data_IF_762084277784
#
_entry.id   IF_762084277784
#
_cell.length_a   1.000
_cell.length_b   1.000
_cell.length_c   1.000
_cell.angle_alpha   90.00
_cell.angle_beta   90.00
_cell.angle_gamma   90.00
#
_symmetry.space_group_name_H-M   'P 1'
#
loop_
_entity.id
_entity.type
_entity.pdbx_description
1 polymer ?
#
# COMPACT_ATOMS: atom_id res chain seq x y z
N UNK A 1 16.52 8.31 -61.30
CA UNK A 1 17.09 8.76 -60.25
C UNK A 1 15.88 8.49 -59.07
N UNK A 2 16.28 7.10 -58.73
CA UNK A 2 15.53 6.39 -57.53
C UNK A 2 15.82 7.09 -56.13
N UNK A 3 15.29 7.85 -55.41
CA UNK A 3 15.78 8.27 -54.00
C UNK A 3 15.45 7.56 -52.89
N UNK A 4 16.50 6.49 -52.58
CA UNK A 4 16.31 5.68 -51.74
C UNK A 4 16.09 6.15 -50.61
N UNK A 5 15.62 7.32 -49.69
CA UNK A 5 15.69 7.73 -48.10
C UNK A 5 15.49 6.50 -47.33
N UNK A 6 16.54 6.07 -47.02
CA UNK A 6 17.09 5.50 -45.86
C UNK A 6 16.23 5.67 -44.59
N UNK A 7 14.69 5.28 -44.29
CA UNK A 7 14.22 5.57 -43.59
C UNK A 7 15.16 4.87 -42.04
N UNK A 8 15.67 5.45 -41.37
CA UNK A 8 16.42 4.73 -40.21
C UNK A 8 15.18 4.51 -39.19
N UNK A 9 15.25 2.87 -38.80
CA UNK A 9 14.64 2.47 -37.51
C UNK A 9 14.12 3.34 -36.73
N UNK A 10 13.38 3.71 -35.88
CA UNK A 10 13.04 4.97 -34.67
C UNK A 10 13.81 3.32 -33.66
N UNK A 11 14.99 4.42 -33.14
CA UNK A 11 15.18 2.94 -32.14
C UNK A 11 13.76 2.94 -30.72
N UNK A 12 13.51 1.77 -30.82
CA UNK A 12 12.15 0.98 -29.45
C UNK A 12 12.90 1.64 -28.88
N UNK A 13 11.95 2.41 -27.96
CA UNK A 13 12.51 2.61 -26.30
C UNK A 13 12.73 1.16 -25.57
N UNK A 14 13.69 0.86 -25.49
CA UNK A 14 14.34 -0.03 -24.53
C UNK A 14 13.92 -0.56 -23.28
N UNK A 15 13.52 -1.79 -22.26
CA UNK A 15 13.28 -1.74 -21.50
C UNK A 15 13.84 -1.48 -20.39
N UNK A 16 13.64 0.25 -20.42
CA UNK A 16 14.80 1.13 -19.18
C UNK A 16 13.53 1.18 -18.15
N UNK A 17 14.40 0.78 -16.84
CA UNK A 17 13.55 0.48 -15.81
C UNK A 17 13.28 1.98 -15.24
N UNK A 18 11.91 2.08 -15.04
CA UNK A 18 11.47 3.80 -14.21
C UNK A 18 12.16 3.72 -12.91
N UNK A 19 13.07 4.00 -12.99
CA UNK A 19 14.01 3.81 -11.47
C UNK A 19 13.49 5.31 -10.44
N UNK A 20 12.67 5.80 -10.86
CA UNK A 20 12.17 7.01 -10.33
C UNK A 20 10.64 6.06 -9.31
N UNK A 21 10.17 5.48 -10.58
CA UNK A 21 8.62 4.93 -10.13
C UNK A 21 9.51 3.32 -9.29
N UNK A 22 10.11 3.35 -9.85
CA UNK A 22 10.81 1.93 -8.19
C UNK A 22 11.70 2.45 -7.14
N UNK A 23 11.95 3.58 -7.02
CA UNK A 23 12.32 4.75 -6.33
C UNK A 23 11.51 5.30 -5.17
N UNK A 24 10.35 4.93 -5.85
CA UNK A 24 8.95 5.93 -4.98
C UNK A 24 8.22 4.59 -4.24
N UNK A 25 8.53 2.99 -5.27
CA UNK A 25 7.53 2.22 -4.54
C UNK A 25 8.75 1.90 -3.69
N UNK A 26 9.80 1.73 -3.73
CA UNK A 26 10.84 1.44 -2.34
C UNK A 26 10.65 2.21 -0.80
N UNK A 27 10.28 3.90 -1.44
CA UNK A 27 10.56 4.48 -0.02
C UNK A 27 9.18 4.39 0.46
N UNK A 28 7.90 4.15 -0.07
CA UNK A 28 6.30 3.63 0.09
C UNK A 28 6.82 2.33 1.18
N UNK A 29 7.67 1.33 0.59
CA UNK A 29 7.82 -0.36 1.56
C UNK A 29 8.56 0.23 2.76
N UNK A 30 9.24 1.19 2.78
CA UNK A 30 10.33 1.03 3.93
C UNK A 30 9.93 1.88 4.64
N UNK A 31 8.92 2.88 4.25
CA UNK A 31 8.12 4.44 5.42
C UNK A 31 7.24 3.13 5.98
N UNK A 32 6.41 2.02 5.30
CA UNK A 32 5.39 1.35 5.72
C UNK A 32 5.93 0.33 6.94
N UNK A 33 6.87 -0.40 6.42
CA UNK A 33 7.56 -0.74 7.18
C UNK A 33 8.06 -0.33 8.73
N UNK A 34 8.45 0.97 8.63
CA UNK A 34 8.61 1.83 9.50
C UNK A 34 7.42 2.07 10.63
N UNK A 35 6.49 1.96 10.44
CA UNK A 35 4.90 2.09 10.44
C UNK A 35 4.80 1.20 11.91
N UNK A 36 5.19 0.04 11.35
CA UNK A 36 4.96 -0.87 12.17
C UNK A 36 5.49 -0.83 13.83
N UNK A 37 6.87 -0.44 13.72
CA UNK A 37 7.17 -0.06 14.68
C UNK A 37 6.76 1.35 15.91
N UNK A 38 6.09 2.37 14.74
CA UNK A 38 5.77 3.38 15.65
C UNK A 38 3.86 2.52 15.99
N UNK A 39 3.24 1.81 15.22
CA UNK A 39 2.10 1.27 16.05
C UNK A 39 1.71 0.63 17.13
N UNK A 40 3.41 -0.26 17.31
CA UNK A 40 3.73 -1.14 18.13
C UNK A 40 3.74 0.00 19.52
N UNK A 41 4.18 0.86 19.07
CA UNK A 41 4.60 1.93 20.26
C UNK A 41 2.91 2.65 20.99
N UNK A 42 2.21 2.76 20.10
CA UNK A 42 0.99 2.56 20.12
C UNK A 42 -0.45 2.44 20.46
N UNK A 43 -0.06 1.31 21.08
CA UNK A 43 -0.92 0.30 20.84
C UNK A 43 -1.56 -0.17 22.37
N UNK A 44 -0.98 1.25 23.41
CA UNK A 44 -1.55 1.26 25.08
C UNK A 44 -2.69 2.24 25.04
N UNK A 45 -1.86 3.25 24.24
CA UNK A 45 -2.11 4.85 24.07
C UNK A 45 -3.63 5.40 23.63
N UNK A 46 -4.15 4.58 22.75
CA UNK A 46 -5.27 5.19 21.96
C UNK A 46 -5.48 3.80 21.07
N UNK A 47 -7.15 3.91 21.15
CA UNK A 47 -7.79 2.98 20.40
C UNK A 47 -7.87 3.06 19.14
N UNK A 48 -7.94 1.84 18.31
CA UNK A 48 -7.74 1.87 16.97
C UNK A 48 -8.52 2.95 15.87
N UNK A 49 -9.71 3.25 16.64
CA UNK A 49 -10.32 4.36 15.34
C UNK A 49 -9.69 6.05 15.84
N UNK A 50 -9.79 6.03 17.39
CA UNK A 50 -9.09 7.46 17.61
C UNK A 50 -7.63 7.35 17.05
N UNK A 51 -6.81 6.01 16.94
CA UNK A 51 -5.32 6.55 16.38
C UNK A 51 -5.69 6.27 14.14
N UNK A 52 -6.23 5.94 14.01
CA UNK A 52 -6.67 5.99 12.52
C UNK A 52 -7.18 7.56 12.51
N UNK A 53 -8.44 7.96 13.20
CA UNK A 53 -8.64 9.32 13.16
C UNK A 53 -7.44 10.69 13.15
N UNK A 54 -6.46 10.31 14.34
CA UNK A 54 -5.54 10.95 14.20
C UNK A 54 -4.21 10.89 13.52
N UNK A 55 -4.06 9.98 12.59
CA UNK A 55 -2.90 9.67 12.26
C UNK A 55 -3.82 10.47 10.78
N UNK A 56 -4.80 10.24 10.49
CA UNK A 56 -5.37 10.79 8.80
C UNK A 56 -5.69 12.15 9.16
N UNK A 57 -5.91 12.91 10.17
CA UNK A 57 -6.00 14.34 10.37
C UNK A 57 -4.47 14.79 9.93
N UNK A 58 -3.37 14.31 10.71
CA UNK A 58 -2.05 14.79 10.61
C UNK A 58 -1.39 14.51 8.84
N UNK A 59 -2.26 13.94 8.67
CA UNK A 59 -2.28 13.29 6.89
C UNK A 59 -2.73 14.24 6.27
N UNK A 60 -4.09 14.26 6.27
CA UNK A 60 -4.66 15.61 5.23
C UNK A 60 -3.80 16.89 5.97
N UNK A 61 -3.97 17.74 7.03
CA UNK A 61 -3.41 18.71 7.33
C UNK A 61 -1.79 18.75 6.27
N UNK A 62 -1.04 17.52 6.13
CA UNK A 62 0.26 17.83 5.93
C UNK A 62 -0.26 17.67 3.70
N UNK A 63 -1.04 16.84 3.43
CA UNK A 63 -1.30 16.81 1.86
C UNK A 63 -2.16 18.14 1.63
N UNK A 64 -2.95 18.58 2.23
CA UNK A 64 -3.22 19.96 2.19
C UNK A 64 -2.62 20.98 2.17
N UNK A 65 -1.29 21.18 2.73
CA UNK A 65 -0.29 22.45 2.96
C UNK A 65 0.40 22.21 1.25
N UNK A 66 0.81 20.86 1.22
CA UNK A 66 1.49 20.33 -0.37
C UNK A 66 0.33 20.63 -1.31
N UNK A 67 -0.73 20.28 -1.17
CA UNK A 67 -1.72 20.85 -2.40
C UNK A 67 -1.72 22.17 -2.75
N UNK A 68 -1.64 23.20 -1.70
CA UNK A 68 -1.80 24.59 -1.95
C UNK A 68 -0.66 25.04 -2.50
N UNK A 69 0.79 24.34 -2.32
CA UNK A 69 1.69 24.95 -2.69
C UNK A 69 1.32 24.83 -4.11
N UNK A 70 1.83 23.36 -4.56
CA UNK A 70 1.66 22.68 -5.76
C UNK A 70 0.66 22.65 -6.57
N UNK A 71 -0.78 23.33 -6.15
CA UNK A 71 -1.51 23.14 -6.90
C UNK A 71 -1.96 22.43 -8.34
N UNK A 72 -1.95 21.33 -7.57
CA UNK A 72 -2.75 20.03 -8.92
C UNK A 72 -3.73 20.07 -9.01
N UNK A 73 -3.86 19.68 -11.02
CA UNK A 73 -5.50 20.19 -11.04
C UNK A 73 -6.19 18.91 -10.70
N UNK A 74 -7.44 19.43 -10.59
CA UNK A 74 -8.33 18.33 -9.62
C UNK A 74 -9.65 18.21 -11.03
N UNK A 75 -10.11 16.97 -9.98
CA UNK A 75 -10.73 15.59 -11.07
C UNK A 75 -12.05 16.95 -10.80
N UNK A 76 -12.82 17.79 -12.14
CA UNK A 76 -14.13 17.65 -12.26
C UNK A 76 -15.45 16.90 -12.51
N UNK A 77 -14.95 15.67 -12.94
CA UNK A 77 -16.24 14.50 -13.25
C UNK A 77 -16.31 13.53 -11.66
N UNK A 78 -17.71 13.53 -11.65
CA UNK A 78 -18.23 12.64 -10.92
C UNK A 78 -17.47 10.95 -11.17
N UNK A 79 -16.84 10.68 -12.77
CA UNK A 79 -16.21 9.19 -12.71
C UNK A 79 -15.37 9.39 -12.37
N UNK A 80 -14.57 10.60 -12.09
CA UNK A 80 -13.25 10.47 -11.08
C UNK A 80 -13.38 10.29 -9.69
N UNK A 81 -14.43 11.24 -9.30
CA UNK A 81 -14.63 11.85 -8.32
C UNK A 81 -15.21 10.30 -7.19
N UNK A 82 -16.00 9.51 -7.69
CA UNK A 82 -16.32 8.53 -6.92
C UNK A 82 -15.25 7.28 -6.74
N UNK A 83 -14.58 6.94 -7.75
CA UNK A 83 -13.96 5.61 -7.17
C UNK A 83 -12.50 6.38 -6.22
N UNK A 84 -11.94 7.70 -6.43
CA UNK A 84 -11.44 8.04 -5.31
C UNK A 84 -11.85 8.32 -4.02
N UNK A 85 -13.34 8.83 -3.68
CA UNK A 85 -14.10 8.82 -2.31
C UNK A 85 -14.29 7.76 -2.14
N UNK A 86 -14.60 6.15 -3.05
CA UNK A 86 -14.88 4.99 -2.59
C UNK A 86 -13.47 4.61 -2.05
N UNK A 87 -12.33 4.53 -2.79
CA UNK A 87 -10.82 4.17 -2.37
C UNK A 87 -10.53 4.94 -0.76
N UNK A 88 -10.98 6.37 -0.50
CA UNK A 88 -10.75 6.89 0.73
C UNK A 88 -11.41 6.71 1.97
N UNK A 89 -13.21 5.95 1.52
CA UNK A 89 -13.65 5.15 2.70
C UNK A 89 -12.86 3.75 2.77
N UNK A 90 -12.59 3.18 1.69
CA UNK A 90 -12.16 1.97 1.77
C UNK A 90 -10.93 1.32 2.36
N UNK A 91 -9.72 2.36 1.87
CA UNK A 91 -8.37 2.26 2.10
C UNK A 91 -7.93 3.12 3.22
N UNK A 92 -8.48 4.15 3.18
CA UNK A 92 -8.01 5.22 3.78
C UNK A 92 -8.98 5.21 5.64
N UNK A 93 -10.53 4.81 5.47
CA UNK A 93 -10.98 4.52 6.46
C UNK A 93 -11.26 3.31 6.92
N UNK A 94 -12.08 2.49 6.28
CA UNK A 94 -12.08 1.33 7.03
C UNK A 94 -10.54 0.17 7.22
N UNK A 95 -9.67 -0.12 5.95
CA UNK A 95 -8.68 -0.62 6.04
C UNK A 95 -7.68 -0.28 7.04
N UNK A 96 -7.73 0.93 7.71
CA UNK A 96 -6.59 1.23 9.15
C UNK A 96 -7.39 0.88 10.13
N UNK A 97 -8.68 1.20 10.51
CA UNK A 97 -9.79 1.16 11.54
C UNK A 97 -9.96 -0.67 11.83
N UNK A 98 -9.88 -1.26 10.85
CA UNK A 98 -10.12 -2.82 10.67
C UNK A 98 -9.13 -3.47 10.76
N UNK A 99 -8.24 -3.11 10.60
CA UNK A 99 -6.21 -3.35 10.78
C UNK A 99 -6.10 -3.25 12.10
N UNK A 100 -6.30 -1.97 12.52
CA UNK A 100 -5.58 -1.72 13.88
C UNK A 100 -6.54 -2.68 15.19
N UNK A 101 -7.77 -2.87 14.43
CA UNK A 101 -8.62 -3.77 15.47
C UNK A 101 -8.20 -4.93 15.49
N UNK A 102 -8.07 -5.59 14.32
CA UNK A 102 -7.39 -6.94 14.24
C UNK A 102 -6.40 -7.11 14.84
N UNK A 103 -5.41 -6.06 14.61
CA UNK A 103 -3.91 -6.59 15.75
C UNK A 103 -4.11 -6.97 16.91
N UNK A 104 -5.07 -6.21 17.55
CA UNK A 104 -4.99 -6.28 18.93
C UNK A 104 -5.21 -7.98 19.08
N UNK A 105 -5.90 -8.45 18.68
CA UNK A 105 -6.99 -10.04 18.53
C UNK A 105 -5.91 -11.36 18.18
N UNK A 106 -4.73 -10.71 17.10
CA UNK A 106 -4.21 -11.41 16.49
C UNK A 106 -2.02 -11.19 16.91
N UNK A 107 -1.87 -12.22 17.06
CA UNK A 107 -0.07 -11.35 16.96
C UNK A 107 0.20 -10.83 15.41
N UNK A 108 0.97 -9.81 15.50
CA UNK A 108 1.79 -9.11 14.40
C UNK A 108 2.13 -10.45 13.32
N UNK A 109 2.98 -11.22 13.67
CA UNK A 109 3.34 -12.39 12.47
C UNK A 109 1.90 -13.18 12.14
N UNK A 110 1.52 -13.35 12.85
CA UNK A 110 -0.65 -13.68 12.04
C UNK A 110 -1.10 -12.17 11.62
N UNK A 111 -0.78 -11.30 11.59
CA UNK A 111 -1.72 -10.33 10.88
C UNK A 111 -0.78 -9.74 10.17
N UNK A 112 -0.02 -9.80 10.18
CA UNK A 112 1.19 -9.75 8.69
C UNK A 112 0.95 -10.91 7.76
N UNK A 113 1.15 -11.90 7.96
CA UNK A 113 0.23 -12.91 6.92
C UNK A 113 -0.94 -12.99 6.23
N UNK A 114 -1.55 -12.64 7.13
CA UNK A 114 -3.02 -12.03 6.97
C UNK A 114 -3.76 -11.49 5.85
N UNK A 115 -3.08 -10.21 6.17
CA UNK A 115 -3.09 -8.62 5.37
C UNK A 115 -2.35 -9.06 4.42
N UNK A 116 -1.22 -9.86 3.88
CA UNK A 116 -0.58 -10.04 2.70
C UNK A 116 -0.89 -11.26 1.65
N UNK A 117 -2.48 -11.92 2.16
CA UNK A 117 -3.30 -12.11 0.98
C UNK A 117 -3.74 -10.71 -0.04
N UNK A 118 -3.55 -9.65 0.13
CA UNK A 118 -4.12 -8.15 -0.33
C UNK A 118 -3.39 -8.27 -1.30
N UNK A 119 -1.94 -8.51 -1.88
CA UNK A 119 -0.94 -8.29 -3.04
C UNK A 119 -2.13 -9.47 -4.34
N UNK A 120 -2.48 -10.35 -3.48
CA UNK A 120 -3.20 -11.56 -4.51
C UNK A 120 -4.16 -11.12 -4.55
N UNK A 121 -5.09 -10.78 -4.22
CA UNK A 121 -6.61 -9.74 -4.13
C UNK A 121 -6.16 -8.91 -5.30
N UNK A 122 -5.24 -7.85 -4.96
CA UNK A 122 -4.66 -6.39 -5.95
C UNK A 122 -4.90 -7.35 -7.49
N UNK A 123 -3.33 -8.47 -7.74
CA UNK A 123 -3.32 -9.18 -8.45
C UNK A 123 -4.83 -9.86 -9.46
N UNK A 124 -5.46 -10.71 -9.08
CA UNK A 124 -6.62 -11.07 -9.43
C UNK A 124 -7.33 -9.38 -9.29
N UNK A 125 -7.94 -8.81 -9.02
CA UNK A 125 -8.85 -7.87 -9.21
C UNK A 125 -8.19 -7.20 -10.44
N UNK A 126 -7.08 -6.74 -10.30
CA UNK A 126 -6.36 -6.14 -11.83
C UNK A 126 -6.54 -7.13 -13.04
N UNK A 127 -6.58 -8.28 -12.52
CA UNK A 127 -6.47 -9.17 -14.12
C UNK A 127 -7.66 -9.18 -14.33
N UNK A 128 -8.58 -9.13 -13.15
CA UNK A 128 -10.19 -9.48 -14.02
C UNK A 128 -10.82 -8.42 -14.46
N UNK A 129 -10.50 -6.90 -13.50
CA UNK A 129 -11.72 -6.12 -13.67
C UNK A 129 -10.76 -4.60 -14.14
N UNK A 130 -9.11 -4.73 -14.42
CA UNK A 130 -8.44 -3.39 -15.41
C UNK A 130 -8.00 -4.00 -16.60
N UNK A 131 -8.14 -5.72 -16.65
CA UNK A 131 -7.78 -6.14 -18.19
C UNK A 131 -6.33 -6.16 -18.10
N UNK A 132 -5.80 -6.24 -16.63
CA UNK A 132 -3.86 -6.41 -16.72
C UNK A 132 -3.80 -7.74 -16.93
N UNK A 133 -4.62 -8.95 -17.24
CA UNK A 133 -4.69 -10.71 -17.31
C UNK A 133 -3.85 -11.26 -16.00
N UNK A 134 -3.16 -12.34 -16.68
CA UNK A 134 -2.85 -12.88 -15.30
C UNK A 134 -1.02 -13.50 -15.67
N UNK A 135 -0.10 -12.79 -16.06
CA UNK A 135 1.27 -13.15 -16.61
C UNK A 135 1.59 -13.99 -15.84
N UNK A 136 2.13 -15.04 -15.94
CA UNK A 136 2.82 -16.33 -15.64
C UNK A 136 3.70 -16.11 -14.70
N UNK A 137 4.71 -14.74 -14.69
CA UNK A 137 5.53 -14.18 -13.78
C UNK A 137 4.90 -13.61 -12.94
N UNK A 138 4.18 -12.93 -13.00
CA UNK A 138 3.70 -12.00 -11.66
C UNK A 138 2.90 -13.59 -10.72
N UNK A 139 2.18 -14.51 -11.30
CA UNK A 139 1.54 -15.33 -11.03
C UNK A 139 2.94 -16.07 -9.63
N UNK A 140 3.69 -16.49 -10.54
CA UNK A 140 4.77 -17.20 -9.78
C UNK A 140 5.37 -16.30 -9.19
N UNK A 141 5.71 -15.16 -8.89
CA UNK A 141 6.14 -14.76 -8.23
C UNK A 141 5.75 -13.77 -7.11
N UNK A 142 4.38 -13.73 -7.30
CA UNK A 142 3.29 -13.47 -6.23
C UNK A 142 3.19 -14.32 -5.25
N UNK A 143 3.26 -16.17 -5.63
CA UNK A 143 3.24 -17.03 -5.10
C UNK A 143 4.40 -17.54 -4.36
N UNK A 144 5.56 -17.33 -4.66
CA UNK A 144 6.86 -17.45 -4.17
C UNK A 144 6.89 -16.08 -3.12
N UNK A 145 6.37 -15.01 -3.03
CA UNK A 145 6.43 -13.82 -2.18
C UNK A 145 5.58 -14.19 -1.07
N UNK A 146 4.70 -14.68 -1.39
CA UNK A 146 3.58 -14.40 -0.40
C UNK A 146 4.58 -16.32 0.37
N UNK A 147 4.22 -16.89 0.00
CA UNK A 147 5.30 -18.32 0.99
C UNK A 147 6.37 -17.46 1.79
N UNK A 148 7.21 -16.26 1.25
CA UNK A 148 8.25 -16.17 1.41
C UNK A 148 7.32 -15.49 3.16
N UNK A 149 6.34 -14.79 2.79
CA UNK A 149 5.77 -13.45 4.03
C UNK A 149 5.02 -14.68 4.79
N UNK A 150 4.46 -16.18 4.45
CA UNK A 150 3.88 -17.30 5.35
C UNK A 150 5.17 -18.03 6.11
N UNK A 151 6.33 -17.67 5.63
CA UNK A 151 7.77 -18.34 6.51
C UNK A 151 8.01 -17.36 7.29
N UNK A 152 7.96 -16.01 7.42
CA UNK A 152 7.82 -14.74 7.85
C UNK A 152 7.28 -15.26 9.11
N UNK A 153 5.96 -14.80 8.61
CA UNK A 153 4.77 -14.97 10.11
C UNK A 153 4.97 -16.16 10.93
N UNK A 154 4.85 -17.00 10.32
CA UNK A 154 5.25 -18.51 11.37
C UNK A 154 6.50 -18.18 11.96
N UNK A 155 7.42 -18.06 11.46
CA UNK A 155 8.79 -17.73 12.05
C UNK A 155 8.61 -16.00 13.72
N UNK A 156 7.92 -15.62 13.46
CA UNK A 156 7.48 -14.46 14.23
C UNK A 156 6.30 -15.02 14.96
N UNK A 157 5.43 -15.68 14.80
CA UNK A 157 4.19 -15.81 15.29
C UNK A 157 4.52 -16.04 16.88
N UNK A 158 3.64 -15.77 18.19
CA UNK A 158 4.10 -16.05 19.30
C UNK A 158 3.17 -17.63 19.88
N UNK A 159 2.50 -17.80 19.22
CA UNK A 159 1.23 -19.21 18.97
C UNK A 159 0.47 -18.31 20.23
N UNK A 160 0.27 -17.22 20.78
CA UNK A 160 -0.87 -16.75 21.83
C UNK A 160 -2.36 -16.61 21.12
N UNK A 161 -3.10 -17.63 22.09
CA UNK A 161 -4.56 -17.76 21.50
C UNK A 161 -5.27 -17.36 22.31
N UNK A 162 -5.34 -16.13 21.88
CA UNK A 162 -6.56 -15.10 22.48
C UNK A 162 -8.18 -15.71 22.17
N UNK A 163 -8.54 -15.78 22.77
CA UNK A 163 -10.21 -16.55 22.81
C UNK A 163 -11.08 -15.66 21.24
N UNK A 164 -10.77 -14.37 21.19
CA UNK A 164 -11.58 -13.45 20.11
C UNK A 164 -10.57 -13.69 18.80
N UNK A 165 -9.08 -14.39 18.37
CA UNK A 165 -8.52 -14.54 17.61
C UNK A 165 -9.40 -15.11 16.44
N UNK A 166 -9.86 -15.82 16.24
CA UNK A 166 -11.32 -15.76 15.20
C UNK A 166 -11.34 -14.69 14.63
N UNK A 167 -11.90 -13.55 15.45
CA UNK A 167 -12.58 -12.52 15.02
C UNK A 167 -11.55 -11.43 14.63
N UNK A 168 -10.29 -11.70 14.94
CA UNK A 168 -9.01 -10.83 14.75
C UNK A 168 -8.55 -11.30 13.03
N UNK A 169 -8.53 -12.65 12.93
CA UNK A 169 -8.11 -13.24 12.05
C UNK A 169 -9.10 -12.75 10.66
N UNK A 170 -10.65 -12.45 11.08
CA UNK A 170 -11.82 -11.65 10.11
C UNK A 170 -11.54 -11.04 9.85
N UNK A 171 -10.69 -9.67 10.89
CA UNK A 171 -10.96 -8.19 10.46
C UNK A 171 -9.51 -8.61 9.84
N UNK A 172 -8.50 -9.34 9.80
CA UNK A 172 -6.89 -8.90 9.02
C UNK A 172 -7.55 -9.57 7.68
N UNK A 173 -7.95 -10.67 7.38
CA UNK A 173 -8.64 -10.48 6.34
C UNK A 173 -9.98 -9.66 5.10
N UNK A 174 -10.19 -9.06 6.05
CA UNK A 174 -11.48 -8.51 5.79
C UNK A 174 -10.49 -7.00 5.38
N UNK A 175 -9.36 -6.26 5.98
CA UNK A 175 -8.53 -5.33 5.76
C UNK A 175 -7.83 -5.76 4.72
N UNK A 176 -7.31 -7.17 4.55
CA UNK A 176 -6.75 -7.15 3.15
C UNK A 176 -7.57 -7.41 2.31
N UNK A 177 -8.87 -7.36 2.01
CA UNK A 177 -9.62 -6.88 0.79
C UNK A 177 -10.25 -5.67 0.76
N UNK A 178 -10.23 -4.63 1.89
CA UNK A 178 -10.32 -3.36 1.66
C UNK A 178 -9.17 -2.79 0.99
N UNK A 179 -7.87 -2.98 1.22
CA UNK A 179 -6.47 -2.55 0.75
C UNK A 179 -6.79 -2.77 -0.72
N UNK A 180 -6.87 -4.51 -1.32
CA UNK A 180 -6.65 -4.77 -2.69
C UNK A 180 -8.32 -3.99 -3.35
N UNK A 181 -9.36 -3.32 -2.75
CA UNK A 181 -10.13 -3.12 -3.43
C UNK A 181 -9.58 -1.13 -3.99
N UNK A 182 -9.56 -0.70 -2.71
CA UNK A 182 -8.69 0.19 -2.44
C UNK A 182 -7.49 0.95 -3.93
N UNK A 183 -6.90 -0.35 -3.97
CA UNK A 183 -5.50 -0.02 -4.57
C UNK A 183 -6.16 -0.12 -6.10
N UNK A 184 -7.12 -1.16 -6.31
CA UNK A 184 -8.03 -1.30 -7.57
C UNK A 184 -8.52 0.50 -8.03
N UNK A 185 -9.40 0.39 -7.08
CA UNK A 185 -10.08 1.86 -6.87
C UNK A 185 -9.58 3.21 -7.88
N UNK A 186 -7.71 3.40 -7.06
CA UNK A 186 -7.39 4.50 -6.98
C UNK A 186 -6.63 4.07 -8.92
N UNK A 187 -6.22 3.09 -9.24
CA UNK A 187 -5.52 2.81 -10.55
C UNK A 187 -6.61 3.04 -11.96
N UNK A 188 -7.79 2.97 -11.38
CA UNK A 188 -8.81 3.55 -12.46
C UNK A 188 -8.59 4.75 -12.92
N UNK A 189 -8.33 5.74 -12.00
CA UNK A 189 -8.33 7.21 -11.89
C UNK A 189 -6.50 7.43 -12.52
N UNK A 190 -5.92 6.87 -11.73
CA UNK A 190 -4.80 7.15 -12.19
C UNK A 190 -3.77 6.95 -13.90
N UNK A 191 -3.77 8.37 -14.09
CA UNK A 191 -3.34 8.67 -15.17
C UNK A 191 -4.47 9.46 -15.84
N UNK A 192 -5.66 10.08 -14.99
CA UNK A 192 -6.41 11.03 -15.69
C UNK A 192 -6.12 12.02 -14.65
N UNK A 193 -6.05 11.60 -13.13
CA UNK A 193 -5.99 12.65 -11.82
C UNK A 193 -4.51 12.58 -11.40
N UNK A 194 -3.82 13.56 -11.60
CA UNK A 194 -2.49 13.44 -10.49
C UNK A 194 -2.84 12.28 -9.28
N UNK A 195 -1.68 11.77 -8.91
CA UNK A 195 -1.02 10.94 -7.87
C UNK A 195 -1.26 11.33 -6.70
N UNK A 196 -0.94 12.78 -6.33
CA UNK A 196 -0.72 13.52 -5.28
C UNK A 196 -2.48 13.94 -4.58
N UNK A 197 -3.29 14.64 -6.18
CA UNK A 197 -5.08 15.06 -5.72
C UNK A 197 -5.72 13.33 -5.52
N UNK A 198 -5.48 12.95 -5.93
CA UNK A 198 -6.40 11.15 -5.83
C UNK A 198 -5.85 10.65 -3.95
N UNK A 199 -4.25 11.53 -3.34
CA UNK A 199 -4.53 10.88 -1.90
C UNK A 199 -5.11 11.80 -1.49
N UNK A 200 -4.56 12.74 -1.79
CA UNK A 200 -5.19 14.49 -0.97
C UNK A 200 -6.70 14.00 -0.75
N UNK A 201 -7.55 13.93 -1.97
CA UNK A 201 -8.90 13.38 -1.93
C UNK A 201 -9.53 12.50 -0.80
N UNK A 202 -8.84 11.34 -1.16
CA UNK A 202 -9.01 9.73 -0.42
C UNK A 202 -8.64 9.92 0.74
N UNK A 203 -7.26 10.63 1.54
CA UNK A 203 -6.98 10.85 2.74
C UNK A 203 -8.50 12.07 3.70
N UNK A 204 -8.88 12.74 2.40
CA UNK A 204 -9.66 14.05 2.80
C UNK A 204 -11.41 13.18 3.60
N UNK A 205 -11.53 12.17 2.38
CA UNK A 205 -13.25 11.57 2.44
C UNK A 205 -12.52 10.52 3.11
N UNK A 206 -11.43 9.54 3.85
CA UNK A 206 -11.06 8.98 5.19
C UNK A 206 -11.23 9.28 6.00
N UNK A 207 -10.82 10.56 6.30
CA UNK A 207 -10.63 10.97 6.99
C UNK A 207 -12.11 11.87 7.80
N UNK A 208 -13.36 12.08 6.86
CA UNK A 208 -14.17 12.23 7.13
C UNK A 208 -15.15 11.01 7.51
N UNK A 209 -14.99 9.70 6.82
CA UNK A 209 -15.35 8.87 6.97
C UNK A 209 -15.08 8.19 8.88
N UNK A 210 -14.00 8.98 9.48
CA UNK A 210 -13.46 8.48 10.97
C UNK A 210 -14.17 9.06 11.59
N UNK A 211 -14.52 10.79 11.07
CA UNK A 211 -14.94 11.28 12.19
C UNK A 211 -16.16 10.56 13.33
N UNK A 212 -16.68 9.49 13.45
CA UNK A 212 -17.31 9.35 14.34
C UNK A 212 -15.94 8.86 16.39
N UNK A 213 -14.99 8.70 15.38
CA UNK A 213 -14.03 8.33 16.18
C UNK A 213 -13.01 9.96 16.82
N UNK A 214 -13.65 11.01 16.32
CA UNK A 214 -13.13 12.13 16.88
C UNK A 214 -13.23 12.53 18.14
N UNK A 215 -14.23 12.56 18.99
CA UNK A 215 -14.65 12.89 20.05
C UNK A 215 -13.49 11.29 21.45
N UNK A 216 -13.65 10.39 20.86
CA UNK A 216 -12.15 9.16 21.23
C UNK A 216 -10.79 9.75 21.34
N UNK A 217 -10.59 10.23 20.08
CA UNK A 217 -9.37 10.77 19.71
C UNK A 217 -8.82 11.78 20.67
N UNK A 218 -10.09 12.97 21.00
CA UNK A 218 -9.66 14.14 21.83
C UNK A 218 -9.65 13.50 23.59
N UNK A 219 -10.26 12.97 23.60
CA UNK A 219 -10.37 12.46 25.43
C UNK A 219 -8.70 11.60 25.49
N UNK A 220 -8.47 10.40 24.55
CA UNK A 220 -7.45 9.97 24.37
C UNK A 220 -6.14 10.17 24.63
N UNK A 221 -5.80 11.47 23.44
CA UNK A 221 -4.80 12.04 23.07
C UNK A 221 -4.29 12.95 24.29
N UNK A 222 -5.17 13.55 25.49
CA UNK A 222 -5.00 14.40 26.08
C UNK A 222 -4.30 13.92 27.12
N UNK A 223 -4.51 12.75 27.35
CA UNK A 223 -3.79 11.54 27.95
C UNK A 223 -2.23 10.96 27.69
N UNK A 224 -2.32 11.04 26.54
CA UNK A 224 -1.46 9.96 25.72
C UNK A 224 0.17 10.71 26.08
N UNK A 225 1.55 10.50 26.13
CA UNK A 225 2.05 10.96 26.33
C UNK A 225 2.90 11.82 25.03
N UNK A 226 4.04 12.76 24.98
CA UNK A 226 4.80 13.37 24.01
C UNK A 226 5.25 12.17 23.21
N UNK A 227 5.52 11.40 23.04
CA UNK A 227 6.20 10.30 22.68
C UNK A 227 5.02 9.55 21.59
N UNK A 228 3.79 9.68 21.78
CA UNK A 228 2.75 8.92 21.13
C UNK A 228 2.15 10.17 20.02
N UNK A 229 2.04 11.39 20.80
CA UNK A 229 1.91 12.27 19.61
C UNK A 229 2.96 12.63 18.81
N UNK A 230 3.88 11.91 18.89
CA UNK A 230 5.06 12.22 18.39
C UNK A 230 5.28 11.11 17.12
N UNK A 231 4.98 9.97 17.61
CA UNK A 231 4.44 8.89 16.87
C UNK A 231 2.92 8.83 15.37
N UNK A 232 2.20 10.02 16.14
CA UNK A 232 0.79 9.94 15.14
C UNK A 232 1.21 11.33 13.89
N UNK A 233 2.22 11.97 14.30
CA UNK A 233 2.55 12.93 13.50
C UNK A 233 3.61 12.51 12.10
N UNK A 234 4.32 11.41 13.06
CA UNK A 234 5.33 10.69 12.05
C UNK A 234 4.50 9.65 11.01
N UNK A 235 3.60 9.05 11.98
CA UNK A 235 2.94 8.26 10.46
C UNK A 235 1.63 8.75 10.09
N UNK A 236 1.05 9.82 10.34
CA UNK A 236 0.50 11.01 9.50
C UNK A 236 1.48 11.41 8.27
N UNK A 237 2.34 11.83 8.43
CA UNK A 237 3.21 12.54 7.48
C UNK A 237 3.93 11.28 6.72
N UNK A 238 4.49 10.73 7.25
CA UNK A 238 5.40 9.99 6.35
C UNK A 238 4.96 8.28 5.81
N UNK A 239 3.98 7.55 6.59
CA UNK A 239 3.35 6.18 6.19
C UNK A 239 2.31 6.93 5.50
N UNK A 240 1.79 7.67 6.07
CA UNK A 240 0.43 8.10 5.32
C UNK A 240 0.72 9.40 4.19
N UNK A 241 0.91 10.40 4.44
CA UNK A 241 0.99 11.86 3.21
C UNK A 241 2.00 11.31 2.03
N UNK A 242 3.10 11.21 2.40
CA UNK A 242 4.51 10.93 1.50
C UNK A 242 4.09 9.44 1.20
N UNK A 243 4.22 8.43 1.79
CA UNK A 243 4.25 7.22 1.04
C UNK A 243 2.97 6.90 0.38
N UNK A 244 1.48 7.16 0.59
CA UNK A 244 0.57 7.14 -0.45
C UNK A 244 0.79 7.80 -1.68
N UNK A 245 1.22 9.31 -1.72
CA UNK A 245 1.16 10.01 -2.59
C UNK A 245 2.52 9.26 -3.81
N UNK A 246 3.71 8.56 -3.12
CA UNK A 246 4.63 8.21 -3.84
C UNK A 246 4.33 6.72 -4.31
N UNK A 247 3.37 5.95 -3.25
CA UNK A 247 2.71 4.79 -3.84
C UNK A 247 1.84 5.28 -5.25
N UNK A 248 0.78 6.21 -4.80
CA UNK A 248 -0.24 6.52 -6.48
C UNK A 248 0.97 6.88 -7.05
N UNK A 249 1.92 7.45 -7.17
CA UNK A 249 2.74 8.17 -8.39
C UNK A 249 3.45 6.55 -8.65
N UNK A 250 4.07 6.00 -8.19
CA UNK A 250 4.60 4.71 -8.80
C UNK A 250 3.46 3.78 -9.68
N UNK A 251 2.25 3.68 -8.65
CA UNK A 251 1.28 2.37 -9.26
C UNK A 251 0.86 3.21 -10.67
N UNK A 252 0.76 4.53 -11.10
CA UNK A 252 0.33 5.68 -12.25
C UNK A 252 1.10 4.76 -13.47
N UNK A 253 2.64 3.70 -13.14
CA UNK A 253 3.68 4.09 -13.75
C UNK A 253 3.93 2.64 -13.92
N UNK A 254 3.12 1.48 -13.71
CA UNK A 254 3.17 0.05 -13.52
C UNK A 254 1.71 -0.14 -13.95
N UNK A 255 1.75 -2.09 -13.71
CA UNK A 255 0.24 -2.78 -13.60
C UNK A 255 0.38 -2.65 -11.69
N UNK A 256 -1.25 -2.56 -11.90
CA UNK A 256 -1.40 -2.89 -9.85
C UNK A 256 -0.95 -4.21 -9.52
N UNK A 257 -1.23 -5.24 -10.40
CA UNK A 257 -0.61 -6.69 -9.67
C UNK A 257 0.74 -6.28 -10.16
N UNK A 258 1.56 -5.81 -10.41
CA UNK A 258 3.14 -5.95 -10.07
C UNK A 258 3.68 -4.69 -9.25
N UNK A 259 2.63 -3.57 -8.68
CA UNK A 259 2.48 -2.98 -7.72
C UNK A 259 2.08 -3.74 -6.41
N UNK A 260 1.44 -4.14 -6.15
CA UNK A 260 0.47 -5.05 -5.25
C UNK A 260 1.86 -5.78 -4.72
N UNK A 261 2.22 -6.66 -5.77
CA UNK A 261 3.55 -7.88 -5.15
C UNK A 261 4.43 -6.53 -4.78
N UNK A 262 5.13 -5.56 -5.20
CA UNK A 262 5.82 -4.85 -4.57
C UNK A 262 5.61 -4.58 -2.89
N UNK A 263 4.96 -4.86 -2.63
CA UNK A 263 4.57 -4.67 -0.69
C UNK A 263 4.67 -6.23 -0.61
N UNK A 264 5.19 -7.29 -0.87
CA UNK A 264 5.45 -8.04 -0.27
C UNK A 264 6.97 -8.01 0.28
N UNK A 265 7.75 -6.76 0.22
CA UNK A 265 8.75 -6.15 0.43
C UNK A 265 9.04 -5.79 2.23
N UNK A 266 7.54 -5.07 2.35
CA UNK A 266 7.28 -4.82 3.51
C UNK A 266 8.13 -5.89 4.58
N UNK A 267 7.36 -7.40 4.78
CA UNK A 267 8.10 -7.54 6.34
C UNK A 267 9.35 -8.01 6.17
N UNK A 268 10.00 -8.48 5.67
CA UNK A 268 11.45 -8.24 5.13
C UNK A 268 12.37 -7.19 5.41
N UNK A 269 11.54 -5.45 5.48
CA UNK A 269 12.14 -4.60 5.26
C UNK A 269 11.44 -4.10 7.25
N UNK A 270 10.61 -4.97 7.60
CA UNK A 270 10.04 -4.73 8.91
C UNK A 270 10.71 -5.47 9.80
N UNK A 271 11.66 -6.74 9.32
CA UNK A 271 12.61 -7.51 10.16
C UNK A 271 13.47 -6.69 10.25
N UNK A 272 14.29 -6.53 8.96
CA UNK A 272 15.51 -5.62 9.08
C UNK A 272 15.20 -3.97 9.99
N UNK A 273 14.47 -3.65 10.19
CA UNK A 273 14.40 -2.30 10.82
C UNK A 273 13.99 -2.79 12.07
N UNK A 274 13.07 -3.92 12.64
CA UNK A 274 13.10 -4.53 14.31
C UNK A 274 14.57 -4.83 14.73
N UNK A 275 15.73 -5.52 13.52
CA UNK A 275 16.41 -5.63 13.85
C UNK A 275 18.11 -4.28 14.65
N UNK A 276 17.82 -3.49 13.35
CA UNK A 276 19.03 -2.27 13.23
C UNK A 276 18.65 -1.27 14.25
N UNK A 277 16.76 -0.65 15.15
CA UNK A 277 16.71 0.02 15.38
C UNK A 277 16.24 -0.58 17.05
N UNK A 278 15.97 -1.71 16.89
CA UNK A 278 15.25 -2.15 18.21
C UNK A 278 16.11 -3.59 19.10
N UNK A 279 17.22 -3.50 18.07
CA UNK A 279 17.94 -4.78 18.55
C UNK A 279 17.11 -6.78 18.44
N UNK A 280 16.06 -6.19 18.20
CA UNK A 280 15.38 -7.79 17.68
C UNK A 280 16.43 -8.77 17.24
N UNK A 281 16.53 -9.41 17.49
CA UNK A 281 17.23 -10.70 16.71
C UNK A 281 16.46 -11.73 15.83
N UNK A 282 16.45 -11.75 14.30
CA UNK A 282 15.58 -12.56 14.29
C UNK A 282 15.57 -13.73 13.64
N UNK A 283 14.73 -14.55 13.83
CA UNK A 283 14.68 -15.71 13.74
C UNK A 283 15.08 -16.62 12.56
N UNK A 284 16.02 -17.46 12.54
CA UNK A 284 17.03 -17.61 11.02
C UNK A 284 16.09 -18.37 9.73
N UNK A 285 14.58 -18.86 10.25
CA UNK A 285 13.48 -18.94 9.12
C UNK A 285 12.95 -17.63 8.70
N UNK A 286 13.12 -16.53 9.63
CA UNK A 286 13.03 -15.07 8.88
C UNK A 286 13.82 -14.35 7.26
N UNK A 287 15.05 -14.71 7.52
CA UNK A 287 15.90 -14.83 6.71
C UNK A 287 15.36 -15.43 4.73
N UNK A 288 15.14 -16.91 5.42
CA UNK A 288 14.74 -17.44 4.64
C UNK A 288 13.63 -16.62 3.85
N UNK A 289 12.78 -16.68 4.43
CA UNK A 289 11.65 -15.99 4.02
C UNK A 289 11.66 -14.50 3.46
N UNK A 290 12.63 -13.86 4.13
CA UNK A 290 12.92 -12.75 3.24
C UNK A 290 13.30 -12.56 2.06
N UNK A 291 14.08 -13.57 1.69
CA UNK A 291 14.98 -14.10 0.92
C UNK A 291 13.84 -14.08 -0.33
N UNK A 292 12.68 -15.37 0.02
CA UNK A 292 11.67 -15.65 -0.84
C UNK A 292 10.94 -14.72 -1.48
N UNK A 293 10.46 -13.81 -0.36
CA UNK A 293 9.77 -12.23 -0.18
C UNK A 293 10.84 -11.77 -1.42
N UNK A 294 11.95 -11.15 -1.32
CA UNK A 294 12.89 -10.60 -2.36
C UNK A 294 12.74 -11.28 -3.95
N UNK A 295 13.26 -12.16 -3.81
CA UNK A 295 13.16 -13.08 -5.02
C UNK A 295 11.78 -13.34 -5.93
N UNK A 296 10.59 -13.67 -5.17
CA UNK A 296 9.49 -13.55 -6.09
C UNK A 296 8.73 -12.12 -6.38
N UNK A 297 9.33 -10.76 -5.92
CA UNK A 297 9.07 -9.31 -6.28
C UNK A 297 10.15 -9.40 -7.50
N UNK A 298 11.68 -9.87 -7.36
CA UNK A 298 12.27 -9.95 -8.70
C UNK A 298 11.46 -10.43 -9.80
N UNK A 299 11.23 -12.02 -9.72
CA UNK A 299 10.33 -12.69 -10.48
C UNK A 299 9.01 -12.21 -11.58
N UNK A 300 8.34 -11.47 -9.95
CA UNK A 300 7.03 -10.96 -10.89
C UNK A 300 7.40 -9.49 -11.43
N UNK A 301 8.58 -8.88 -11.63
CA UNK A 301 9.05 -7.87 -12.24
C UNK A 301 9.37 -8.01 -13.56
N UNK A 302 10.37 -9.06 -13.46
CA UNK A 302 11.31 -9.85 -14.61
C UNK A 302 10.82 -9.94 -16.34
N UNK A 303 9.24 -9.75 -16.19
CA UNK A 303 8.89 -9.94 -17.24
C UNK A 303 8.34 -8.76 -17.94
N UNK A 304 8.88 -8.35 -19.10
CA UNK A 304 9.29 -7.33 -20.42
C UNK A 304 7.41 -7.86 -20.71
N UNK A 305 7.06 -6.25 -21.52
CA UNK A 305 6.18 -6.10 -22.21
C UNK A 305 4.20 -6.63 -21.88
N UNK A 306 3.63 -6.12 -21.33
CA UNK A 306 2.36 -5.79 -21.58
C UNK A 306 2.07 -4.87 -22.79
N UNK A 307 2.07 -5.26 -23.88
CA UNK A 307 1.41 -4.06 -24.85
C UNK A 307 -0.01 -4.40 -24.82
N UNK A 308 -0.53 -3.18 -24.75
CA UNK A 308 -1.78 -2.98 -24.42
C UNK A 308 -2.40 -3.17 -25.72
N UNK A 309 -3.40 -3.82 -26.36
CA UNK A 309 -3.83 -3.33 -27.59
C UNK A 309 -4.53 -1.64 -27.62
N UNK A 310 -4.20 -1.37 -27.60
CA UNK A 310 -4.65 -0.02 -28.62
C UNK A 310 -5.59 -0.03 -29.45
N UNK A 311 -6.46 -0.35 -29.25
CA UNK A 311 -8.05 -0.37 -29.92
C UNK A 311 -8.00 0.71 -30.86
N UNK A 312 -7.62 1.11 -32.23
CA UNK A 312 -7.53 2.18 -33.01
C UNK A 312 -9.11 1.51 -33.09
N UNK A 313 -9.69 2.61 -33.48
CA UNK A 313 -11.64 2.76 -34.06
C UNK A 313 -10.87 3.09 -35.30
N UNK A 314 -10.76 2.11 -35.78
CA UNK A 314 -11.53 2.63 -37.53
C UNK A 314 -12.68 3.16 -37.93
N UNK A 315 -12.49 4.28 -37.90
CA UNK A 315 -13.59 5.27 -38.15
C UNK A 315 -14.13 4.86 -39.92
N UNK A 316 -14.46 4.28 -39.76
CA UNK A 316 -15.76 4.41 -41.04
C UNK A 316 -17.18 5.00 -41.29
#
# INVERSE_FOLDING_TARGET
MTDTSMERPLAEPGDAVDWLALGAALFSVVTWASAFVGIRALADDLSPGAFTFGRLLVAAIALTAIVAVRRPALPTTRRALLPIAASGVIWFGAYFTILNAGERLVDAGTAAMLVNVGPILIAAFAGLFLGEGFPPRLVIGSAVAFAGTLVIGLATSTGATDPDAPIGVALCLLAALAYALGVTLQKTVLGRVPALTVTWIACGVGLAATLPFAPLFVGEVGSAGTEAITWIVYLGIFPTALAFTTWAFALNRTTAGRMGNTSYLVPPVTILLGWLLLNEVPPTLAFLGGALCIGGVIVARSGGRIGLPVRRRTSG
#
